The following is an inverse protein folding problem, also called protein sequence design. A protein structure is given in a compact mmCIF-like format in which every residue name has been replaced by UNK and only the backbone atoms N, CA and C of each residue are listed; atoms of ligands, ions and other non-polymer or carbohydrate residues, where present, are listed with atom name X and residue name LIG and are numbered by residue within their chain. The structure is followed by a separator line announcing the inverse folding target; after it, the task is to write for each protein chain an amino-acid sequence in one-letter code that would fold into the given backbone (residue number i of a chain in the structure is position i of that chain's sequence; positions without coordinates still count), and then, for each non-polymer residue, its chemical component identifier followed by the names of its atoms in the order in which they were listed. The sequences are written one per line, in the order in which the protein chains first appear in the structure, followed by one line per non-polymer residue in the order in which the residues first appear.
data_IF_884402569672
#
_entry.id   IF_884402569672
#
_cell.length_a   1.000
_cell.length_b   1.000
_cell.length_c   1.000
_cell.angle_alpha   90.00
_cell.angle_beta   90.00
_cell.angle_gamma   90.00
#
_symmetry.space_group_name_H-M   'P 1'
#
loop_
_entity.id
_entity.type
_entity.pdbx_description
1 polymer ?
#
# COMPACT_ATOMS: atom_id res chain seq x y z
N UNK A 1 31.69 -9.38 -5.54
CA UNK A 1 32.73 -8.76 -5.38
C UNK A 1 32.65 -7.38 -5.49
N UNK A 2 32.86 -6.12 -4.69
CA UNK A 2 32.56 -4.48 -4.96
C UNK A 2 32.93 -4.32 -4.13
N UNK A 3 34.46 -3.90 -3.74
CA UNK A 3 35.04 -3.11 -2.60
C UNK A 3 36.37 -3.15 -2.99
N UNK A 4 36.60 -2.27 -4.09
CA UNK A 4 37.90 -1.76 -4.48
C UNK A 4 38.28 -0.06 -3.77
N UNK A 5 39.21 -0.30 -3.18
CA UNK A 5 39.46 0.89 -2.43
C UNK A 5 39.47 2.30 -3.37
N UNK A 6 39.48 3.24 -3.05
CA UNK A 6 40.23 4.48 -2.46
C UNK A 6 38.61 5.96 -2.77
N UNK A 7 38.79 6.86 -1.94
CA UNK A 7 38.39 8.10 -1.86
C UNK A 7 36.72 8.07 -1.21
N UNK A 8 37.59 9.05 -0.60
CA UNK A 8 36.31 10.02 0.47
C UNK A 8 35.30 9.25 1.89
N UNK A 9 35.36 8.98 2.80
CA UNK A 9 34.31 9.37 3.70
C UNK A 9 33.47 9.63 3.15
N UNK A 10 32.28 8.49 2.69
CA UNK A 10 30.86 8.58 2.60
C UNK A 10 30.25 9.16 4.00
N UNK A 11 29.21 11.12 3.93
CA UNK A 11 28.86 11.13 5.10
C UNK A 11 27.98 10.50 5.53
N UNK A 12 27.74 9.74 6.59
CA UNK A 12 26.77 9.20 7.43
C UNK A 12 25.46 9.77 6.93
N UNK A 13 25.29 10.69 6.20
CA UNK A 13 23.90 11.26 5.98
C UNK A 13 23.49 11.03 4.48
N UNK A 14 24.06 9.77 3.95
CA UNK A 14 23.16 9.52 2.75
C UNK A 14 23.36 8.05 2.84
N UNK A 15 22.98 7.04 3.56
CA UNK A 15 22.65 5.85 3.44
C UNK A 15 21.33 6.09 2.24
N UNK A 16 21.06 5.43 1.28
CA UNK A 16 19.92 5.04 0.41
C UNK A 16 19.37 4.13 1.24
N UNK A 17 17.89 5.16 1.05
CA UNK A 17 17.15 4.91 1.97
C UNK A 17 16.62 2.74 1.31
N UNK A 18 16.50 2.58 0.10
CA UNK A 18 16.17 1.38 -0.30
C UNK A 18 17.18 0.18 0.80
N UNK A 19 18.40 0.44 1.21
CA UNK A 19 19.11 -0.22 2.08
C UNK A 19 19.03 -0.15 3.64
N UNK A 20 18.19 0.94 4.47
CA UNK A 20 17.60 0.75 5.57
C UNK A 20 16.06 -0.29 5.45
N UNK A 21 15.37 0.05 4.52
CA UNK A 21 14.35 -1.47 4.36
C UNK A 21 14.68 -2.24 4.36
N UNK A 22 16.00 -2.68 3.42
CA UNK A 22 15.99 -4.21 3.89
C UNK A 22 16.94 -4.76 4.89
N UNK A 23 16.94 -4.09 6.03
CA UNK A 23 17.12 -5.09 7.41
C UNK A 23 16.43 -5.68 7.79
N UNK A 24 16.65 -6.62 8.19
CA UNK A 24 15.71 -7.73 9.16
C UNK A 24 15.50 -7.09 10.25
N UNK A 25 14.81 -5.92 10.63
CA UNK A 25 13.07 -5.27 11.27
C UNK A 25 12.22 -5.98 11.47
N UNK A 26 11.27 -6.82 12.24
CA UNK A 26 10.01 -6.90 11.96
C UNK A 26 9.64 -6.68 13.52
N UNK A 27 8.68 -5.62 14.22
CA UNK A 27 8.10 -5.85 15.09
C UNK A 27 6.12 -5.84 14.66
N UNK A 28 5.88 -6.66 15.68
CA UNK A 28 4.63 -6.57 15.59
C UNK A 28 3.72 -6.62 13.78
N UNK A 29 4.76 -6.87 13.35
CA UNK A 29 4.43 -7.53 11.72
C UNK A 29 2.66 -8.48 11.88
N UNK A 30 1.59 -8.02 11.40
CA UNK A 30 1.27 -9.02 11.14
C UNK A 30 1.01 -9.87 10.09
N UNK A 31 0.68 -11.50 11.16
CA UNK A 31 0.23 -12.75 10.12
C UNK A 31 -1.31 -12.30 10.17
N UNK A 32 -1.73 -12.70 8.60
CA UNK A 32 -2.93 -12.49 8.40
C UNK A 32 -3.15 -14.16 7.97
N UNK A 33 -2.48 -15.05 7.84
CA UNK A 33 -3.14 -16.18 7.32
C UNK A 33 -2.75 -17.14 8.56
N UNK A 34 -3.16 -18.28 8.73
CA UNK A 34 -2.22 -19.50 9.80
C UNK A 34 -1.28 -20.36 8.78
N UNK A 35 -1.48 -20.26 7.04
CA UNK A 35 -0.23 -20.42 6.71
C UNK A 35 0.11 -19.42 5.49
N UNK A 36 1.79 -19.92 5.39
CA UNK A 36 2.47 -18.80 4.29
C UNK A 36 1.47 -19.22 2.61
N UNK A 37 1.34 -17.95 2.45
CA UNK A 37 0.94 -17.89 0.67
C UNK A 37 0.79 -16.09 0.15
N UNK A 38 0.51 -16.13 -1.54
CA UNK A 38 0.53 -15.00 -1.69
C UNK A 38 -0.91 -14.82 -1.59
N UNK A 39 -1.40 -13.30 -0.96
CA UNK A 39 -2.63 -13.23 -1.39
C UNK A 39 -3.01 -12.23 -2.45
N UNK A 40 -2.31 -11.67 -3.02
CA UNK A 40 -2.74 -10.71 -4.15
C UNK A 40 -1.17 -10.65 -5.11
N UNK A 41 -0.95 -10.28 -6.16
CA UNK A 41 -0.18 -10.26 -7.14
C UNK A 41 -0.61 -9.94 -8.42
N UNK A 42 -1.15 -8.61 -8.39
CA UNK A 42 -1.88 -7.93 -9.63
C UNK A 42 -0.90 -6.78 -10.07
N UNK A 43 -1.03 -6.45 -11.55
CA UNK A 43 -0.64 -5.40 -11.95
C UNK A 43 -1.79 -3.75 -11.42
N UNK A 44 -0.66 -3.07 -10.70
CA UNK A 44 -1.40 -2.34 -10.64
C UNK A 44 -1.00 -1.07 -11.48
N UNK A 45 -0.08 -0.49 -12.34
CA UNK A 45 -0.12 0.76 -13.69
C UNK A 45 1.10 0.69 -14.74
N UNK A 46 0.46 1.21 -15.42
CA UNK A 46 1.97 1.37 -16.70
C UNK A 46 2.74 2.30 -16.57
N UNK A 47 4.31 2.36 -16.57
CA UNK A 47 4.86 3.60 -17.19
C UNK A 47 5.40 4.83 -16.49
N UNK A 48 4.73 4.38 -15.46
CA UNK A 48 4.85 5.88 -14.42
C UNK A 48 5.52 6.04 -13.27
N UNK A 49 6.96 4.97 -13.47
CA UNK A 49 7.30 4.34 -12.33
C UNK A 49 9.39 5.37 -13.11
N UNK A 50 9.70 6.03 -12.10
CA UNK A 50 11.00 6.23 -12.67
C UNK A 50 11.55 7.57 -14.08
N UNK A 51 10.62 8.22 -14.21
CA UNK A 51 10.21 9.33 -15.28
C UNK A 51 11.96 9.92 -15.21
N UNK A 52 12.37 10.04 -16.49
CA UNK A 52 13.85 10.67 -16.19
C UNK A 52 13.74 12.53 -15.99
N UNK A 53 14.04 12.96 -15.15
CA UNK A 53 14.66 14.09 -15.45
C UNK A 53 14.30 15.38 -16.29
N UNK A 54 14.20 16.39 -16.19
CA UNK A 54 13.23 16.99 -15.03
C UNK A 54 11.43 16.80 -15.36
N UNK A 55 11.14 16.47 -13.69
CA UNK A 55 9.85 16.37 -13.47
C UNK A 55 9.04 17.19 -14.06
N UNK A 56 8.30 17.07 -14.88
CA UNK A 56 7.70 18.62 -15.56
C UNK A 56 5.96 17.69 -15.72
N UNK A 57 4.93 18.54 -15.74
CA UNK A 57 3.79 18.03 -16.45
C UNK A 57 3.40 17.47 -17.38
N UNK A 58 4.19 17.88 -18.31
CA UNK A 58 3.89 17.21 -19.90
C UNK A 58 4.53 15.37 -20.03
N UNK A 59 5.80 16.08 -19.55
CA UNK A 59 6.47 14.39 -18.83
C UNK A 59 5.85 13.63 -18.24
N UNK A 60 5.40 13.80 -17.02
CA UNK A 60 3.74 13.09 -16.59
C UNK A 60 2.77 12.30 -16.97
N UNK A 61 2.46 13.60 -17.90
CA UNK A 61 1.22 13.01 -18.44
C UNK A 61 1.55 12.25 -20.12
N UNK A 62 2.95 12.17 -20.62
CA UNK A 62 3.37 11.64 -21.99
C UNK A 62 3.94 10.20 -21.40
N UNK A 63 4.22 9.81 -19.81
CA UNK A 63 4.33 8.26 -19.38
C UNK A 63 2.88 8.09 -18.68
N UNK A 64 1.88 8.89 -19.05
CA UNK A 64 0.49 8.53 -18.72
C UNK A 64 0.06 8.34 -17.14
N UNK A 65 0.60 9.46 -16.55
CA UNK A 65 0.49 9.50 -14.83
C UNK A 65 -0.55 10.92 -14.77
N UNK A 66 -0.95 11.03 -13.78
CA UNK A 66 -1.70 12.26 -13.32
C UNK A 66 -0.39 13.49 -13.21
N UNK A 67 -0.98 14.71 -12.90
CA UNK A 67 -0.27 15.91 -12.64
C UNK A 67 -1.11 17.09 -12.02
N UNK A 68 -1.57 17.74 -10.85
CA UNK A 68 -2.18 17.99 -10.53
C UNK A 68 -1.16 19.41 -9.61
N UNK A 69 -2.01 20.80 -9.21
CA UNK A 69 -1.88 21.70 -8.82
C UNK A 69 -2.91 22.03 -7.93
N UNK A 70 -3.25 21.60 -6.79
CA UNK A 70 -4.02 21.96 -5.57
C UNK A 70 -3.73 23.01 -4.85
N UNK A 71 -4.85 23.78 -4.40
CA UNK A 71 -4.93 25.38 -3.79
C UNK A 71 -4.76 24.92 -2.08
N UNK A 72 -3.75 24.88 -1.50
CA UNK A 72 -4.59 24.43 0.10
C UNK A 72 -5.17 25.59 0.74
N UNK A 73 -6.07 24.71 1.69
CA UNK A 73 -7.01 25.94 2.55
C UNK A 73 -5.88 27.12 3.32
N UNK A 74 -4.43 27.71 3.10
CA UNK A 74 -3.89 28.19 3.51
C UNK A 74 -3.66 29.18 2.26
N UNK A 75 -4.18 28.84 1.17
CA UNK A 75 -3.43 29.80 -0.26
C UNK A 75 -2.35 29.02 -0.51
N UNK A 76 -1.54 28.19 -0.41
CA UNK A 76 -0.41 27.43 -0.85
C UNK A 76 -0.80 26.77 -1.86
N UNK A 77 0.32 26.46 -2.98
CA UNK A 77 -0.12 26.00 -4.23
C UNK A 77 1.08 24.35 -4.01
N UNK A 78 0.14 23.10 -3.68
CA UNK A 78 0.93 22.06 -4.05
C UNK A 78 0.73 21.58 -5.31
N UNK A 79 2.15 20.56 -5.78
CA UNK A 79 2.01 20.14 -6.94
C UNK A 79 1.83 18.05 -6.48
N UNK A 80 1.21 17.41 -7.27
CA UNK A 80 0.95 15.93 -7.18
C UNK A 80 0.71 15.44 -8.39
N UNK A 81 1.66 14.35 -8.27
CA UNK A 81 2.03 13.32 -8.92
C UNK A 81 2.23 12.24 -8.14
N UNK A 82 1.42 10.83 -8.78
CA UNK A 82 2.41 9.52 -8.10
C UNK A 82 3.46 9.09 -9.54
N UNK A 83 3.96 9.60 -10.19
CA UNK A 83 4.68 9.14 -11.17
C UNK A 83 6.52 9.83 -10.60
N UNK A 84 7.26 8.86 -9.82
CA UNK A 84 8.33 9.21 -9.40
C UNK A 84 9.59 9.65 -9.86
N UNK A 85 10.09 10.62 -10.04
CA UNK A 85 11.45 10.50 -10.86
C UNK A 85 12.29 9.19 -10.61
N UNK A 86 13.37 9.04 -11.48
CA UNK A 86 14.37 8.09 -11.77
C UNK A 86 14.98 8.16 -10.04
N UNK A 87 15.66 9.25 -10.11
CA UNK A 87 16.67 9.40 -8.96
C UNK A 87 16.17 8.99 -7.70
N UNK A 88 14.30 9.31 -7.86
CA UNK A 88 14.03 8.75 -6.38
C UNK A 88 13.42 7.07 -6.40
N UNK A 89 12.87 6.54 -7.56
CA UNK A 89 12.78 5.31 -7.35
C UNK A 89 14.47 4.91 -6.93
N UNK A 90 15.80 4.75 -7.70
CA UNK A 90 16.47 4.27 -6.97
C UNK A 90 17.06 4.29 -5.88
N UNK A 91 16.57 5.39 -5.16
CA UNK A 91 16.99 5.64 -3.86
C UNK A 91 15.93 4.89 -3.13
N UNK A 92 14.90 4.67 -3.33
CA UNK A 92 14.05 3.70 -2.50
C UNK A 92 13.76 2.28 -2.87
N UNK A 93 14.29 1.60 -4.63
CA UNK A 93 13.79 0.46 -4.83
C UNK A 93 15.66 -0.28 -5.15
N UNK A 94 16.53 0.96 -5.25
CA UNK A 94 18.13 0.30 -4.92
C UNK A 94 18.41 -0.05 -6.42
N UNK A 95 17.68 -0.28 -7.24
CA UNK A 95 17.77 -0.46 -8.49
C UNK A 95 17.13 0.78 -9.88
N UNK A 96 17.47 0.85 -10.84
CA UNK A 96 16.77 1.58 -11.86
C UNK A 96 15.97 1.25 -12.24
N UNK A 97 14.77 1.79 -12.76
CA UNK A 97 13.89 1.11 -13.98
C UNK A 97 13.17 2.39 -14.23
N UNK A 98 13.04 2.92 -15.61
CA UNK A 98 13.23 3.74 -16.36
C UNK A 98 11.49 3.79 -16.98
N UNK A 99 10.34 4.23 -16.46
CA UNK A 99 8.90 4.27 -17.37
C UNK A 99 8.12 2.58 -16.71
N UNK A 100 8.78 2.73 -15.35
CA UNK A 100 8.87 1.43 -14.77
C UNK A 100 7.11 1.09 -14.75
N UNK A 101 6.42 -0.13 -14.91
CA UNK A 101 5.28 -0.35 -14.10
C UNK A 101 4.88 -0.78 -12.90
N UNK A 102 3.84 -0.89 -11.64
CA UNK A 102 3.89 -0.96 -10.58
C UNK A 102 3.47 -2.69 -10.36
N UNK A 103 3.44 -3.65 -9.58
CA UNK A 103 2.89 -5.08 -9.40
C UNK A 103 3.19 -5.32 -7.98
N UNK A 104 2.01 -4.80 -7.08
CA UNK A 104 2.46 -5.24 -5.35
C UNK A 104 2.28 -6.73 -5.51
N UNK A 105 2.87 -7.45 -4.59
CA UNK A 105 2.92 -8.71 -4.09
C UNK A 105 2.33 -8.58 -2.94
N UNK A 106 1.66 -9.48 -2.31
CA UNK A 106 0.86 -8.90 -0.93
C UNK A 106 0.96 -10.64 -0.77
N UNK A 107 1.79 -10.88 0.52
CA UNK A 107 1.58 -12.13 1.55
C UNK A 107 0.67 -11.97 2.53
N UNK A 108 0.50 -13.24 2.96
CA UNK A 108 -0.55 -13.81 4.56
C UNK A 108 0.62 -13.38 5.19
N UNK A 109 2.28 -13.62 5.64
CA UNK A 109 2.89 -13.44 6.37
C UNK A 109 4.06 -12.32 5.83
N UNK A 110 4.78 -11.36 6.68
CA UNK A 110 6.13 -10.73 6.10
C UNK A 110 6.91 -11.13 5.73
N UNK A 111 7.78 -10.75 4.79
CA UNK A 111 8.74 -11.59 4.35
C UNK A 111 9.93 -10.80 5.21
N UNK A 112 11.17 -11.43 5.50
CA UNK A 112 12.43 -11.48 5.85
C UNK A 112 12.88 -10.00 4.81
N UNK A 113 12.78 -8.69 5.26
CA UNK A 113 13.61 -7.57 4.41
C UNK A 113 14.74 -8.04 3.99
N UNK A 114 15.57 -9.00 4.53
CA UNK A 114 17.19 -9.50 3.66
C UNK A 114 17.38 -10.29 2.65
N UNK A 115 16.07 -11.37 2.62
CA UNK A 115 15.63 -12.41 1.85
C UNK A 115 15.15 -11.65 0.65
N UNK A 116 14.57 -10.26 0.29
CA UNK A 116 13.93 -10.03 -0.74
C UNK A 116 14.63 -9.28 -2.26
N UNK A 117 14.49 -10.11 -3.30
CA UNK A 117 15.78 -10.00 -4.63
C UNK A 117 14.83 -10.01 -5.37
N UNK A 118 15.04 -9.70 -6.39
CA UNK A 118 13.99 -9.27 -7.65
C UNK A 118 14.00 -10.55 -8.63
N UNK A 119 15.07 -11.91 -8.69
CA UNK A 119 15.44 -13.06 -8.84
C UNK A 119 14.32 -13.87 -8.11
N UNK A 120 13.58 -13.76 -7.03
CA UNK A 120 12.95 -14.39 -6.50
C UNK A 120 11.66 -14.53 -6.85
N UNK A 121 11.11 -13.27 -8.34
CA UNK A 121 10.02 -13.22 -8.68
C UNK A 121 9.88 -13.56 -10.61
N UNK A 122 9.16 -14.57 -10.48
CA UNK A 122 9.07 -14.71 -12.15
C UNK A 122 7.30 -14.16 -12.59
N UNK A 123 7.48 -13.63 -13.22
CA UNK A 123 6.04 -12.95 -13.63
C UNK A 123 5.83 -13.51 -14.87
N UNK A 124 4.91 -14.32 -15.03
CA UNK A 124 4.15 -14.73 -16.42
C UNK A 124 3.15 -13.57 -16.93
N UNK A 125 3.39 -13.52 -18.14
CA UNK A 125 2.16 -12.66 -19.06
C UNK A 125 1.53 -13.67 -19.98
N UNK A 126 0.49 -12.97 -20.16
CA UNK A 126 -0.55 -13.66 -20.79
C UNK A 126 -0.09 -13.83 -22.29
N UNK A 127 0.62 -13.36 -22.81
CA UNK A 127 1.91 -13.66 -24.07
C UNK A 127 2.78 -14.97 -23.92
N UNK A 128 2.67 -15.54 -22.51
CA UNK A 128 3.57 -16.72 -22.06
C UNK A 128 4.92 -16.24 -22.23
N UNK A 129 5.30 -15.19 -22.02
CA UNK A 129 6.91 -14.53 -21.98
C UNK A 129 6.89 -14.58 -20.15
N UNK A 130 8.35 -14.50 -19.75
CA UNK A 130 8.21 -14.70 -18.15
C UNK A 130 9.16 -13.35 -18.08
N UNK A 131 8.86 -12.41 -17.24
CA UNK A 131 9.70 -11.52 -16.89
C UNK A 131 10.15 -11.81 -15.10
N UNK A 132 11.91 -11.06 -15.26
CA UNK A 132 11.92 -10.77 -13.50
C UNK A 132 12.46 -9.13 -13.40
N UNK A 133 11.69 -8.64 -12.58
CA UNK A 133 11.88 -7.15 -12.48
C UNK A 133 13.27 -6.59 -12.51
N UNK A 134 12.80 -4.95 -12.87
CA UNK A 134 14.18 -4.82 -12.85
C UNK A 134 14.64 -4.42 -11.38
N UNK A 135 13.47 -3.74 -10.82
CA UNK A 135 13.51 -3.42 -9.20
C UNK A 135 13.09 -3.73 -8.39
N UNK A 136 12.98 -3.61 -7.01
CA UNK A 136 12.22 -4.39 -6.50
C UNK A 136 12.15 -3.19 -4.55
N UNK A 137 11.48 -3.73 -3.92
CA UNK A 137 11.37 -3.18 -2.74
C UNK A 137 9.85 -3.50 -1.49
N UNK A 138 10.13 -3.20 -0.28
CA UNK A 138 8.92 -3.49 0.48
C UNK A 138 8.34 -2.26 0.86
N UNK A 139 9.12 -0.97 0.12
CA UNK A 139 8.51 0.35 0.17
C UNK A 139 6.88 0.23 -0.74
N UNK A 140 5.87 0.57 -0.54
CA UNK A 140 5.76 1.80 0.69
C UNK A 140 5.47 0.97 2.03
N UNK A 141 5.20 -0.18 2.47
CA UNK A 141 5.21 -0.69 3.72
C UNK A 141 6.71 -0.48 4.43
N UNK A 142 6.53 0.54 5.06
CA UNK A 142 8.17 1.53 5.39
C UNK A 142 8.08 0.80 7.27
N UNK A 143 7.26 0.86 7.55
CA UNK A 143 6.87 0.02 8.96
C UNK A 143 7.54 -0.85 9.32
N UNK A 144 7.93 -1.07 10.47
CA UNK A 144 7.95 -2.69 10.84
C UNK A 144 6.84 -3.35 11.25
N UNK A 145 6.01 -3.04 11.12
CA UNK A 145 4.64 -3.92 11.51
C UNK A 145 4.07 -4.19 10.45
N UNK A 146 4.63 -3.33 9.55
CA UNK A 146 3.43 -3.65 7.66
C UNK A 146 4.23 -4.49 6.79
N UNK A 147 5.53 -5.34 6.90
CA UNK A 147 6.05 -5.92 6.23
C UNK A 147 5.42 -6.87 5.72
N UNK A 148 4.30 -7.26 4.73
CA UNK A 148 3.30 -7.82 4.40
C UNK A 148 3.48 -7.71 2.00
N UNK A 149 4.14 -6.81 2.02
CA UNK A 149 3.86 -6.43 0.36
C UNK A 149 5.09 -5.81 0.15
N UNK A 150 5.31 -6.96 -0.97
CA UNK A 150 6.90 -6.39 -2.24
C UNK A 150 6.09 -5.88 -3.11
N UNK A 151 6.99 -4.26 -3.87
CA UNK A 151 6.39 -3.96 -5.01
C UNK A 151 7.43 -4.42 -6.08
N UNK A 152 7.33 -5.23 -7.16
CA UNK A 152 8.13 -5.46 -8.42
C UNK A 152 7.60 -4.32 -9.07
N UNK A 153 9.20 -3.56 -10.05
CA UNK A 153 9.30 -2.77 -11.04
C UNK A 153 9.69 -2.98 -12.11
N UNK A 154 9.12 -2.74 -13.65
CA UNK A 154 9.91 -2.99 -14.52
C UNK A 154 8.64 -2.89 -15.55
N UNK A 155 9.39 -1.83 -16.95
CA UNK A 155 8.62 -1.70 -17.84
C UNK A 155 8.00 -3.00 -18.95
N UNK A 156 8.23 -3.99 -18.34
CA UNK A 156 7.56 -5.32 -19.23
C UNK A 156 6.83 -5.97 -18.16
N UNK A 157 5.70 -5.39 -17.53
CA UNK A 157 5.07 -6.01 -16.29
C UNK A 157 3.78 -6.42 -17.24
N UNK A 158 3.58 -5.43 -17.88
CA UNK A 158 1.90 -5.13 -19.44
C UNK A 158 2.24 -3.82 -20.18
N UNK A 159 0.35 -3.62 -20.20
CA UNK A 159 0.13 -2.24 -21.14
C UNK A 159 -1.10 -1.78 -20.55
N UNK A 160 -1.38 -0.37 -21.05
CA UNK A 160 -2.41 0.12 -20.59
C UNK A 160 -4.08 -0.81 -21.41
N UNK A 161 -3.63 -1.31 -21.85
CA UNK A 161 -4.69 -2.42 -22.67
C UNK A 161 -5.33 -3.01 -22.10
N UNK A 162 -7.04 -3.10 -22.12
CA UNK A 162 -7.71 -4.11 -21.48
C UNK A 162 -7.79 -5.37 -22.19
N UNK A 163 -7.94 -6.41 -21.35
CA UNK A 163 -7.41 -7.61 -21.81
C UNK A 163 -8.64 -8.20 -22.75
N UNK A 164 -9.40 -7.46 -23.03
CA UNK A 164 -10.32 -7.70 -24.46
C UNK A 164 -9.92 -7.07 -25.35
N UNK A 165 -9.02 -6.33 -25.24
CA UNK A 165 -7.83 -5.51 -26.83
C UNK A 165 -7.33 -6.16 -27.04
N UNK A 166 -7.14 -6.25 -28.66
CA UNK A 166 -6.10 -7.08 -29.44
C UNK A 166 -4.36 -5.85 -28.85
N UNK A 167 -3.45 -6.55 -28.12
CA UNK A 167 -1.94 -6.43 -28.28
C UNK A 167 -2.28 -6.32 -26.56
N UNK A 168 -3.32 -6.64 -25.90
CA UNK A 168 -2.97 -6.72 -24.47
C UNK A 168 -1.94 -7.43 -23.90
N UNK A 169 -1.09 -6.92 -23.14
CA UNK A 169 -0.14 -7.85 -22.43
C UNK A 169 -0.55 -7.76 -20.84
N UNK A 170 -0.24 -8.25 -19.62
CA UNK A 170 -0.64 -8.21 -18.65
C UNK A 170 -0.21 -9.58 -18.06
N UNK A 171 0.01 -9.60 -16.50
CA UNK A 171 0.58 -10.57 -15.66
C UNK A 171 -0.46 -11.56 -15.68
N UNK A 172 -0.58 -12.91 -15.67
CA UNK A 172 -1.25 -14.07 -15.58
C UNK A 172 -1.25 -15.05 -14.24
N UNK A 173 0.22 -14.99 -14.18
CA UNK A 173 0.77 -15.64 -13.27
C UNK A 173 2.28 -15.18 -11.94
N UNK A 174 1.91 -15.12 -10.93
CA UNK A 174 3.29 -14.87 -10.70
C UNK A 174 3.82 -16.14 -9.61
N UNK A 175 5.17 -16.75 -9.84
CA UNK A 175 5.31 -17.51 -9.08
C UNK A 175 6.97 -17.11 -7.86
N UNK A 176 7.07 -17.67 -6.80
CA UNK A 176 8.42 -17.45 -6.32
C UNK A 176 9.58 -18.37 -6.55
N UNK A 177 10.46 -17.84 -7.49
CA UNK A 177 11.37 -18.98 -7.69
C UNK A 177 12.22 -19.37 -6.28
N UNK A 178 12.89 -20.70 -7.01
CA UNK A 178 14.16 -21.08 -6.16
C UNK A 178 15.56 -20.29 -6.92
N UNK A 179 16.57 -19.39 -5.92
CA UNK A 179 17.90 -19.01 -6.39
C UNK A 179 18.43 -19.33 -5.29
N UNK A 180 20.14 -18.64 -5.51
CA UNK A 180 21.15 -18.48 -4.14
C UNK A 180 20.30 -17.78 -2.61
N UNK A 181 19.75 -17.07 -2.84
CA UNK A 181 19.38 -16.66 -2.12
C UNK A 181 17.23 -16.24 -1.71
N UNK A 182 16.87 -17.40 -1.35
CA UNK A 182 15.73 -17.43 -1.88
C UNK A 182 14.82 -16.86 -0.65
N UNK A 183 13.55 -16.29 -0.90
CA UNK A 183 13.03 -15.53 -0.39
C UNK A 183 12.35 -16.29 0.66
N UNK A 184 12.30 -15.39 1.84
CA UNK A 184 11.77 -15.67 2.81
C UNK A 184 10.71 -15.25 3.69
N UNK A 185 9.70 -15.59 4.19
CA UNK A 185 9.19 -14.97 4.73
C UNK A 185 9.04 -15.30 6.60
N UNK A 186 8.47 -14.86 7.67
CA UNK A 186 8.53 -14.79 8.61
C UNK A 186 7.40 -15.18 9.70
N UNK A 187 7.11 -15.95 9.88
CA UNK A 187 5.50 -17.04 10.57
C UNK A 187 5.94 -17.08 12.16
N UNK A 188 4.76 -17.51 12.72
CA UNK A 188 4.71 -17.69 14.41
C UNK A 188 5.83 -18.49 14.60
N UNK A 189 6.41 -19.93 14.03
CA UNK A 189 7.76 -20.58 14.25
C UNK A 189 9.05 -20.05 13.92
N UNK A 190 9.18 -19.24 13.25
CA UNK A 190 10.73 -18.79 12.85
C UNK A 190 10.21 -18.45 10.84
N UNK A 191 11.51 -18.22 10.50
CA UNK A 191 11.75 -18.23 8.93
C UNK A 191 10.59 -19.63 8.23
N UNK A 192 10.09 -19.12 7.05
CA UNK A 192 9.59 -20.62 5.89
C UNK A 192 9.79 -19.88 4.68
N UNK A 193 10.50 -21.05 4.09
CA UNK A 193 10.56 -20.29 2.61
C UNK A 193 9.49 -20.24 1.84
N UNK A 194 9.76 -19.19 0.96
CA UNK A 194 8.47 -18.57 -0.28
C UNK A 194 8.46 -19.44 -1.22
N UNK A 195 9.75 -20.40 -1.49
CA UNK A 195 9.65 -20.81 -3.00
C UNK A 195 8.86 -21.80 -3.29
N UNK A 196 8.41 -21.72 -4.62
CA UNK A 196 7.53 -22.52 -5.09
C UNK A 196 5.67 -21.96 -4.85
N UNK A 197 5.95 -21.26 -4.03
CA UNK A 197 4.20 -20.23 -4.02
C UNK A 197 4.22 -19.51 -5.30
N UNK A 198 3.23 -20.09 -5.55
CA UNK A 198 2.20 -19.22 -6.73
C UNK A 198 0.98 -18.26 -6.62
N UNK A 199 0.64 -17.88 -7.21
CA UNK A 199 -0.44 -16.77 -7.34
C UNK A 199 -1.11 -16.11 -8.58
N UNK A 200 -2.49 -16.82 -9.19
CA UNK A 200 -3.19 -16.69 -10.25
C UNK A 200 -3.53 -15.36 -10.56
N UNK A 201 -3.35 -14.38 -11.39
CA UNK A 201 -3.94 -13.01 -11.35
C UNK A 201 -5.62 -13.27 -11.46
N UNK A 202 -5.97 -11.81 -11.00
CA UNK A 202 -7.73 -11.46 -10.73
C UNK A 202 -8.03 -10.41 -11.59
N UNK A 203 -7.68 -9.52 -10.73
CA UNK A 203 -7.81 -8.22 -10.91
C UNK A 203 -7.02 -7.86 -12.23
N UNK A 204 -7.87 -6.62 -13.37
CA UNK A 204 -6.97 -5.55 -13.80
C UNK A 204 -7.20 -4.78 -13.69
N UNK A 205 -6.27 -3.54 -13.44
CA UNK A 205 -6.36 -2.26 -13.18
C UNK A 205 -6.97 -1.31 -13.84
N UNK A 206 -7.11 -1.58 -15.14
CA UNK A 206 -7.68 -1.11 -16.39
C UNK A 206 -9.31 -1.26 -16.50
N UNK A 207 -9.87 -2.23 -15.57
CA UNK A 207 -10.94 -2.96 -15.09
C UNK A 207 -11.12 -2.93 -13.76
N UNK A 208 -10.79 -2.97 -12.81
CA UNK A 208 -11.02 -3.07 -11.85
C UNK A 208 -10.30 -2.34 -10.92
N UNK A 209 -11.27 -1.29 -10.04
CA UNK A 209 -10.54 -0.58 -8.76
C UNK A 209 -9.42 -1.22 -7.60
N UNK A 210 -9.25 -0.86 -6.79
CA UNK A 210 -8.00 -1.64 -5.37
C UNK A 210 -9.40 -2.33 -5.03
N UNK A 211 -9.25 -3.51 -4.26
CA UNK A 211 -9.90 -4.39 -3.63
C UNK A 211 -9.20 -4.96 -2.27
N UNK A 212 -10.47 -4.72 -1.06
CA UNK A 212 -9.90 -5.42 -0.02
C UNK A 212 -9.67 -6.98 0.23
N UNK A 213 -8.51 -7.04 1.38
CA UNK A 213 -8.01 -8.53 0.87
C UNK A 213 -8.75 -9.35 2.11
N UNK A 214 -8.31 -8.53 3.01
CA UNK A 214 -8.90 -9.07 4.55
C UNK A 214 -8.59 -7.33 5.53
N UNK A 215 -9.27 -8.08 6.75
CA UNK A 215 -8.82 -6.99 7.95
C UNK A 215 -8.60 -7.92 9.30
N UNK A 216 -8.05 -7.33 10.06
CA UNK A 216 -7.65 -7.84 11.54
C UNK A 216 -7.82 -6.58 12.52
N UNK A 217 -8.61 -7.25 13.45
CA UNK A 217 -8.75 -6.73 15.31
C UNK A 217 -8.22 -7.36 15.67
N UNK A 218 -7.07 -6.11 16.52
CA UNK A 218 -6.09 -6.39 17.38
C UNK A 218 -6.40 -5.02 18.70
N UNK A 219 -5.77 -5.34 19.29
CA UNK A 219 -5.35 -4.54 20.68
C UNK A 219 -3.88 -3.67 20.02
N UNK A 220 -4.38 -2.17 20.26
CA UNK A 220 -3.58 -1.38 19.58
C UNK A 220 -1.74 -1.69 20.37
N UNK A 221 -1.22 -1.82 19.51
CA UNK A 221 0.06 -1.70 19.49
C UNK A 221 0.78 -0.69 19.19
N UNK A 222 1.92 0.51 19.46
CA UNK A 222 2.51 1.15 18.48
C UNK A 222 3.91 1.07 18.27
N UNK A 223 3.85 -0.25 18.84
CA UNK A 223 5.23 -0.55 18.74
C UNK A 223 5.95 -1.51 17.42
N UNK A 224 6.64 -0.59 16.57
CA UNK A 224 7.05 -1.37 15.21
C UNK A 224 6.29 -0.03 14.14
N UNK A 225 5.31 1.07 15.13
CA UNK A 225 5.00 1.84 13.63
C UNK A 225 5.75 3.07 13.43
N UNK A 226 7.08 2.71 13.44
CA UNK A 226 8.66 3.65 13.20
C UNK A 226 9.28 3.33 12.35
N UNK A 227 8.95 3.27 11.15
CA UNK A 227 10.10 2.18 10.09
C UNK A 227 11.18 3.26 9.83
N UNK A 228 12.15 2.71 8.73
CA UNK A 228 13.08 3.89 8.28
C UNK A 228 12.65 4.83 7.36
N UNK A 229 12.39 5.99 7.43
CA UNK A 229 12.54 6.62 6.15
C UNK A 229 11.09 7.04 5.45
N UNK A 230 9.86 7.44 6.35
CA UNK A 230 8.79 7.96 6.00
C UNK A 230 8.62 8.82 5.49
N UNK A 231 10.08 9.94 5.04
CA UNK A 231 10.24 11.03 4.32
C UNK A 231 9.89 12.39 5.89
N UNK A 232 9.95 11.90 7.01
CA UNK A 232 9.52 12.74 7.80
C UNK A 232 7.68 12.49 8.23
N UNK A 233 7.11 11.83 7.44
CA UNK A 233 5.12 11.20 7.84
C UNK A 233 5.31 10.28 9.11
N UNK A 234 6.43 10.15 9.73
CA UNK A 234 5.99 8.74 10.74
C UNK A 234 5.62 9.07 11.65
N UNK A 235 4.65 9.77 11.88
CA UNK A 235 3.55 10.34 12.87
C UNK A 235 2.30 10.19 12.68
N UNK A 236 1.76 8.95 11.67
CA UNK A 236 0.43 8.66 11.14
C UNK A 236 -0.29 7.14 12.40
N UNK A 237 0.45 7.19 13.15
CA UNK A 237 0.02 6.17 13.94
C UNK A 237 -1.26 6.26 14.82
N UNK A 238 -2.45 5.23 14.89
CA UNK A 238 -3.03 5.78 16.04
C UNK A 238 -3.07 6.21 16.85
N UNK A 239 -2.04 6.10 17.25
CA UNK A 239 -1.48 6.99 19.15
C UNK A 239 -1.41 8.43 18.12
N UNK A 240 -0.69 8.85 17.61
CA UNK A 240 -0.15 9.86 16.53
C UNK A 240 -1.45 10.64 16.76
N UNK A 241 -2.66 9.96 15.78
CA UNK A 241 -3.40 10.99 16.20
C UNK A 241 -4.60 11.13 16.77
N UNK A 242 -4.91 9.75 17.61
CA UNK A 242 -5.98 10.19 18.40
C UNK A 242 -5.42 10.16 19.81
N UNK A 243 -3.95 9.69 20.43
CA UNK A 243 -3.59 9.85 21.25
C UNK A 243 -3.97 8.98 22.58
N UNK A 244 -4.37 8.89 23.45
CA UNK A 244 -4.59 8.22 24.49
C UNK A 244 -5.60 7.28 24.78
N UNK A 245 -6.58 7.98 23.49
CA UNK A 245 -7.90 7.33 23.21
C UNK A 245 -8.08 5.90 22.76
N UNK A 246 -6.79 5.20 22.13
CA UNK A 246 -6.51 4.12 21.21
C UNK A 246 -6.51 2.88 22.31
N UNK A 247 -7.33 1.99 21.34
CA UNK A 247 -7.27 0.92 22.72
C UNK A 247 -7.52 -0.03 21.30
N UNK A 248 -7.81 -0.25 20.50
CA UNK A 248 -7.61 -1.29 19.63
C UNK A 248 -7.81 -0.68 17.97
N UNK A 249 -7.16 -1.78 16.81
CA UNK A 249 -7.34 -0.89 15.65
C UNK A 249 -7.92 -2.53 15.02
N UNK A 250 -8.58 -1.88 13.66
CA UNK A 250 -8.74 -3.07 12.49
C UNK A 250 -7.78 -2.52 11.81
N UNK A 251 -6.89 -3.32 11.27
CA UNK A 251 -6.13 -2.91 10.18
C UNK A 251 -6.61 -3.42 8.89
N UNK A 252 -6.97 -2.58 7.56
CA UNK A 252 -7.44 -3.10 6.32
C UNK A 252 -5.59 -3.70 5.58
N UNK A 253 -5.63 -4.72 4.99
CA UNK A 253 -4.70 -4.91 3.61
C UNK A 253 -5.13 -4.90 2.44
N UNK A 254 -5.01 -4.35 0.99
CA UNK A 254 -5.36 -4.36 0.40
C UNK A 254 -4.47 -5.09 -1.43
N UNK A 255 -5.45 -4.95 -1.87
CA UNK A 255 -4.14 -5.63 -2.83
C UNK A 255 -3.45 -4.42 -3.85
N UNK A 256 -3.61 -3.35 -4.23
CA UNK A 256 -2.98 -2.23 -4.08
C UNK A 256 -3.30 -1.28 -2.89
N UNK A 257 -2.82 -0.47 -3.50
CA UNK A 257 -2.69 1.18 -2.52
C UNK A 257 -3.74 1.74 -2.91
N UNK A 258 -4.70 2.63 -2.21
CA UNK A 258 -5.73 3.25 -2.29
C UNK A 258 -6.04 4.60 -2.22
N UNK A 259 -6.27 5.22 -2.93
CA UNK A 259 -6.61 6.75 -3.36
C UNK A 259 -8.07 7.12 -3.97
N UNK A 260 -8.36 8.21 -3.44
CA UNK A 260 -9.75 8.53 -3.96
C UNK A 260 -9.88 9.27 -5.13
N UNK A 261 -9.09 9.21 -6.01
CA UNK A 261 -8.86 9.56 -7.11
C UNK A 261 -7.26 8.88 -8.60
N UNK A 262 -6.62 7.93 -7.57
CA UNK A 262 -5.61 7.84 -7.65
C UNK A 262 -4.59 8.80 -7.88
N UNK A 263 -4.76 10.10 -7.33
CA UNK A 263 -3.21 11.00 -6.78
C UNK A 263 -3.42 11.46 -5.83
N UNK A 264 -4.46 12.06 -5.23
CA UNK A 264 -4.72 12.48 -3.74
C UNK A 264 -5.18 11.33 -2.98
N UNK A 265 -5.36 11.56 -1.27
CA UNK A 265 -5.22 10.83 -0.22
C UNK A 265 -6.16 10.56 0.40
N UNK A 266 -6.68 10.02 1.16
CA UNK A 266 -7.91 9.29 1.83
C UNK A 266 -7.10 9.61 3.41
N UNK A 267 -8.03 10.55 4.29
CA UNK A 267 -7.67 11.44 5.19
C UNK A 267 -8.11 10.64 6.22
N UNK A 268 -7.51 10.64 7.40
CA UNK A 268 -8.17 10.58 9.09
C UNK A 268 -9.65 10.65 8.92
N UNK A 269 -10.46 12.15 8.48
CA UNK A 269 -11.59 12.13 9.09
C UNK A 269 -12.40 11.48 8.15
N UNK A 270 -12.27 10.72 6.97
CA UNK A 270 -12.79 10.09 5.82
C UNK A 270 -13.48 8.79 6.07
N UNK A 271 -13.60 8.22 7.14
CA UNK A 271 -14.01 6.83 7.53
C UNK A 271 -15.69 6.99 7.22
N UNK A 272 -16.22 7.51 6.96
CA UNK A 272 -18.32 7.81 6.90
C UNK A 272 -18.05 7.76 5.19
N UNK A 273 -17.04 8.22 4.42
CA UNK A 273 -16.92 8.58 3.00
C UNK A 273 -16.73 7.17 2.40
N UNK A 274 -16.04 5.85 3.00
CA UNK A 274 -15.19 5.05 2.14
C UNK A 274 -15.37 3.97 2.87
N UNK A 275 -16.25 3.54 4.47
CA UNK A 275 -15.70 2.70 4.86
C UNK A 275 -17.10 2.64 5.74
N UNK A 276 -17.71 1.11 5.76
CA UNK A 276 -18.48 0.89 7.23
C UNK A 276 -18.00 -0.33 7.85
N UNK A 277 -18.42 -0.72 9.25
CA UNK A 277 -18.66 -2.25 10.03
C UNK A 277 -19.38 -2.50 9.86
N UNK A 278 -19.14 -3.67 9.70
CA UNK A 278 -20.77 -4.61 10.08
C UNK A 278 -20.12 -5.18 11.41
N UNK A 279 -21.44 -5.63 12.20
CA UNK A 279 -21.62 -6.23 13.48
C UNK A 279 -22.77 -6.87 13.58
N UNK A 280 -22.49 -8.21 14.41
CA UNK A 280 -23.84 -9.34 14.53
C UNK A 280 -24.12 -9.32 15.79
N UNK A 281 -25.18 -8.79 16.70
CA UNK A 281 -25.81 -8.63 17.73
C UNK A 281 -26.13 -10.49 18.36
N UNK A 282 -26.27 -10.10 19.50
CA UNK A 282 -26.14 -12.18 20.17
C UNK A 282 -27.96 -12.20 19.54
N UNK A 283 -28.92 -11.11 19.30
CA UNK A 283 -29.87 -11.92 18.66
C UNK A 283 -30.31 -12.41 17.42
N UNK A 284 -29.09 -11.95 15.94
CA UNK A 284 -28.29 -11.97 15.08
C UNK A 284 -29.17 -11.08 14.40
N UNK A 285 -29.41 -9.79 14.96
CA UNK A 285 -29.42 -8.49 14.14
C UNK A 285 -28.34 -7.66 13.78
N UNK A 286 -27.72 -7.87 12.53
CA UNK A 286 -26.79 -7.30 11.63
C UNK A 286 -26.77 -5.31 11.53
N UNK A 287 -25.95 -5.07 12.37
CA UNK A 287 -25.99 -3.56 12.38
C UNK A 287 -24.81 -3.21 11.77
N UNK A 288 -24.42 -1.93 10.79
CA UNK A 288 -23.61 -1.05 10.18
C UNK A 288 -23.17 -0.30 10.64
N UNK A 289 -22.01 0.18 11.17
CA UNK A 289 -21.78 1.15 12.06
C UNK A 289 -21.03 2.00 11.07
N UNK A 290 -22.04 3.45 10.95
CA UNK A 290 -21.35 4.22 9.97
C UNK A 290 -21.22 5.39 9.71
N UNK A 291 -20.75 5.84 11.62
CA UNK A 291 -20.03 7.41 11.80
C UNK A 291 -19.25 6.85 12.48
N UNK A 292 -18.17 7.68 12.62
CA UNK A 292 -17.01 7.79 13.54
C UNK A 292 -17.33 9.31 14.78
N UNK A 293 -16.58 8.96 15.48
CA UNK A 293 -17.08 9.99 17.01
C UNK A 293 -18.40 9.81 17.60
N UNK A 294 -18.86 8.33 17.34
CA UNK A 294 -19.85 8.25 17.98
C UNK A 294 -20.18 6.68 18.75
N UNK A 295 -20.70 6.92 19.64
CA UNK A 295 -20.44 5.82 20.72
C UNK A 295 -21.91 5.09 20.50
N UNK A 296 -21.76 3.70 19.96
CA UNK A 296 -22.73 2.63 19.78
C UNK A 296 -22.63 2.09 20.66
N UNK A 297 -23.69 1.42 21.42
CA UNK A 297 -24.31 0.34 22.23
C UNK A 297 -24.64 -1.00 21.57
N UNK A 298 -23.96 -1.82 22.19
CA UNK A 298 -24.41 -2.97 21.20
C UNK A 298 -24.34 -4.16 22.65
N UNK A 299 -25.25 -4.59 22.06
CA UNK A 299 -25.96 -5.97 23.26
C UNK A 299 -25.46 -5.33 25.00
N UNK A 300 -25.22 -4.18 25.28
CA UNK A 300 -25.12 -3.36 26.50
C UNK A 300 -23.97 -2.66 26.73
N UNK A 301 -23.04 -3.55 25.66
CA UNK A 301 -21.34 -2.61 25.49
C UNK A 301 -21.67 -1.62 24.62
N UNK A 302 -20.16 -0.47 24.79
CA UNK A 302 -19.76 0.46 24.12
C UNK A 302 -18.91 0.20 23.17
N UNK A 303 -19.19 0.53 21.89
CA UNK A 303 -18.02 0.61 20.93
C UNK A 303 -18.16 2.58 20.06
N UNK A 304 -16.78 2.67 19.93
CA UNK A 304 -16.59 4.03 19.04
C UNK A 304 -15.58 3.97 18.02
N UNK A 305 -15.65 4.44 16.96
CA UNK A 305 -15.27 4.73 16.14
C UNK A 305 -14.49 6.22 16.03
N UNK A 306 -13.14 5.92 16.15
CA UNK A 306 -12.91 7.66 16.22
C UNK A 306 -12.08 7.80 14.50
N UNK A 307 -12.07 7.28 13.93
CA UNK A 307 -11.65 7.91 12.34
C UNK A 307 -10.40 6.59 12.04
N UNK A 308 -9.37 6.96 10.73
CA UNK A 308 -8.44 6.05 10.43
C UNK A 308 -7.39 6.62 10.41
N UNK A 309 -6.18 6.02 10.30
CA UNK A 309 -5.08 6.09 10.56
C UNK A 309 -3.95 5.31 10.20
N UNK A 310 -2.66 5.02 9.74
CA UNK A 310 -1.56 4.45 8.47
C UNK A 310 -1.92 5.43 7.02
N UNK A 311 -2.30 6.95 7.47
CA UNK A 311 -2.28 7.60 6.21
C UNK A 311 -1.35 8.50 6.20
N UNK A 312 -0.83 9.68 6.99
CA UNK A 312 -0.25 10.24 7.18
C UNK A 312 -0.60 11.55 8.28
N UNK A 313 0.33 12.39 8.73
CA UNK A 313 0.64 13.57 10.27
C UNK A 313 -0.72 13.76 10.16
N UNK A 314 -0.96 13.90 11.40
CA UNK A 314 -1.97 14.58 12.20
C UNK A 314 -1.99 15.95 11.69
N UNK A 315 -3.06 16.19 11.22
CA UNK A 315 -3.49 17.46 10.82
C UNK A 315 -4.42 19.09 11.90
N UNK A 316 -4.70 20.06 12.04
CA UNK A 316 -5.71 20.49 12.53
C UNK A 316 -6.61 20.82 11.59
N UNK A 317 -6.55 20.36 10.30
CA UNK A 317 -7.64 20.39 9.26
C UNK A 317 -7.19 19.36 7.70
N UNK A 318 -7.47 18.93 7.33
CA UNK A 318 -7.50 17.84 6.67
C UNK A 318 -8.14 18.35 5.40
N UNK A 319 -7.47 18.75 4.70
CA UNK A 319 -7.88 18.99 3.19
C UNK A 319 -7.47 18.54 1.79
N UNK A 320 -7.41 19.10 0.50
CA UNK A 320 -6.68 18.36 -0.57
C UNK A 320 -5.41 18.45 -0.96
N UNK A 321 -4.70 19.37 0.46
CA UNK A 321 -3.45 19.36 0.32
C UNK A 321 -2.48 18.16 1.26
N UNK A 322 -3.74 17.52 1.76
CA UNK A 322 -3.01 16.56 3.25
C UNK A 322 -2.12 15.15 2.08
N UNK A 323 -0.80 15.06 3.01
CA UNK A 323 0.03 13.99 1.80
C UNK A 323 0.39 12.76 3.57
N UNK A 324 -0.14 11.91 2.09
CA UNK A 324 0.39 10.33 2.91
C UNK A 324 1.47 9.90 2.76
N UNK A 325 2.13 8.93 3.68
CA UNK A 325 3.05 8.01 3.81
C UNK A 325 2.75 7.31 3.04
N UNK A 326 1.88 6.82 1.62
CA UNK A 326 1.77 6.47 0.00
C UNK A 326 1.84 4.12 0.84
N UNK A 327 1.63 4.36 2.10
CA UNK A 327 1.40 3.05 2.60
C UNK A 327 -0.01 2.37 1.81
N UNK A 328 0.19 1.09 2.01
CA UNK A 328 -0.83 0.26 1.65
C UNK A 328 -1.91 -0.60 2.73
N UNK A 329 -1.46 -0.25 3.60
CA UNK A 329 -2.21 -0.49 5.24
C UNK A 329 -3.04 1.04 5.82
N UNK A 330 -3.98 0.36 6.19
CA UNK A 330 -4.71 1.10 6.69
C UNK A 330 -5.54 0.95 8.44
N UNK A 331 -4.90 1.85 9.10
CA UNK A 331 -6.33 1.74 10.48
C UNK A 331 -7.44 2.35 10.51
N UNK A 332 -8.53 1.32 11.03
CA UNK A 332 -9.75 2.08 11.72
C UNK A 332 -9.41 1.70 12.88
N UNK A 333 -9.30 3.26 13.30
CA UNK A 333 -9.26 3.36 15.18
C UNK A 333 -10.58 3.31 15.88
N UNK A 334 -10.52 2.45 17.34
CA UNK A 334 -11.64 2.06 17.55
C UNK A 334 -11.07 1.92 19.50
N UNK A 335 -12.48 2.60 20.08
CA UNK A 335 -12.05 2.52 21.54
C UNK A 335 -13.68 1.65 22.09
N UNK A 336 -13.75 1.21 23.05
CA UNK A 336 -14.90 0.71 23.91
C UNK A 336 -14.47 -0.56 24.55
N UNK A 337 -15.75 -1.28 24.59
CA UNK A 337 -15.62 -2.61 25.29
C UNK A 337 -15.12 -4.02 24.51
N UNK A 338 -14.43 -4.81 25.42
CA UNK A 338 -13.73 -6.33 24.32
C UNK A 338 -15.07 -6.89 23.69
N UNK A 339 -16.32 -7.04 24.90
CA UNK A 339 -17.77 -7.63 24.49
C UNK A 339 -17.50 -7.27 22.92
N UNK A 340 -17.84 -5.57 22.92
CA UNK A 340 -18.50 -5.01 21.51
C UNK A 340 -17.37 -5.41 20.38
N UNK A 341 -16.59 -5.26 20.29
CA UNK A 341 -15.28 -5.60 19.62
C UNK A 341 -15.37 -7.25 18.82
N UNK A 342 -15.94 -7.96 20.17
CA UNK A 342 -16.20 -9.53 19.41
C UNK A 342 -17.12 -9.57 18.61
N UNK A 343 -17.99 -8.38 18.46
CA UNK A 343 -19.52 -8.67 17.53
C UNK A 343 -18.80 -8.27 16.22
N UNK A 344 -17.57 -7.74 15.93
CA UNK A 344 -17.34 -7.53 14.44
C UNK A 344 -17.24 -8.62 13.69
N UNK A 345 -18.08 -8.26 12.71
CA UNK A 345 -18.05 -9.33 11.61
C UNK A 345 -17.07 -9.04 10.39
N UNK A 346 -17.28 -7.64 9.75
CA UNK A 346 -16.91 -7.54 8.53
C UNK A 346 -16.19 -6.07 8.50
N UNK A 347 -15.24 -5.98 7.62
CA UNK A 347 -15.04 -4.05 7.48
C UNK A 347 -15.64 -3.80 6.10
N UNK A 348 -16.02 -2.80 5.46
CA UNK A 348 -16.95 -3.11 4.11
C UNK A 348 -16.21 -1.28 3.06
N UNK A 349 -15.84 -1.75 2.09
CA UNK A 349 -15.20 -0.61 1.70
C UNK A 349 -16.64 -0.98 0.04
N UNK A 350 -17.20 0.10 0.31
CA UNK A 350 -18.43 -0.77 -0.50
C UNK A 350 -18.81 0.39 -2.15
N UNK A 351 -17.77 1.43 -2.26
CA UNK A 351 -17.41 1.77 -3.52
C UNK A 351 -18.58 2.25 -4.31
N UNK A 352 -19.96 2.34 -3.63
CA UNK A 352 -21.17 2.56 -4.02
C UNK A 352 -22.09 3.59 -3.61
N UNK A 353 -23.34 3.99 -4.11
CA UNK A 353 -24.19 4.97 -3.55
C UNK A 353 -23.96 5.96 -2.74
N UNK A 354 -24.08 6.40 -1.28
CA UNK A 354 -23.09 7.14 -0.80
C UNK A 354 -21.54 7.12 -0.30
N UNK A 355 -20.89 6.28 -0.93
CA UNK A 355 -19.75 5.78 -0.61
C UNK A 355 -18.91 6.27 -1.56
N UNK A 356 -17.51 6.54 -1.42
CA UNK A 356 -16.82 6.95 -2.62
C UNK A 356 -16.35 5.81 -2.82
N UNK A 357 -15.91 5.89 -4.69
CA UNK A 357 -14.93 4.69 -5.37
C UNK A 357 -13.56 5.18 -5.08
N UNK A 358 -12.44 3.87 -4.81
CA UNK A 358 -11.48 4.38 -4.36
C UNK A 358 -10.32 3.95 -5.90
N UNK A 359 -9.46 4.54 -6.06
CA UNK A 359 -8.62 4.17 -7.36
C UNK A 359 -7.40 3.88 -6.95
N UNK A 360 -6.60 2.74 -7.60
CA UNK A 360 -5.02 2.89 -7.80
C UNK A 360 -4.11 3.68 -7.39
N UNK A 361 -3.05 4.08 -6.70
CA UNK A 361 -2.60 5.25 -7.39
C UNK A 361 -1.95 5.18 -8.68
N UNK A 362 -1.82 5.96 -9.11
CA UNK A 362 -1.28 6.29 -10.86
C UNK A 362 -2.44 6.76 -11.56
N UNK A 363 -3.66 6.70 -10.85
CA UNK A 363 -5.24 6.69 -11.40
C UNK A 363 -5.39 8.21 -12.19
N UNK A 364 -6.76 8.69 -12.61
CA UNK A 364 -6.78 9.69 -13.00
C UNK A 364 -6.75 10.93 -12.50
N UNK A 365 -6.77 11.12 -11.37
CA UNK A 365 -6.42 12.65 -10.23
C UNK A 365 -8.06 13.56 -10.41
N UNK A 366 -8.13 14.47 -10.06
CA UNK A 366 -9.18 15.08 -10.00
C UNK A 366 -9.50 15.39 -11.05
N UNK A 367 -8.48 15.79 -11.82
CA UNK A 367 -8.75 16.32 -13.89
C UNK A 367 -8.41 15.73 -14.67
N UNK A 368 -8.76 14.27 -14.85
CA UNK A 368 -8.54 13.17 -15.70
C UNK A 368 -8.24 13.80 -17.48
N UNK A 369 -6.70 13.88 -18.02
CA UNK A 369 -6.40 14.29 -19.57
C UNK A 369 -7.55 13.73 -20.41
N UNK A 370 -7.99 14.13 -21.30
CA UNK A 370 -8.86 13.44 -22.28
C UNK A 370 -7.76 12.64 -23.56
N UNK A 371 -8.46 11.11 -23.58
CA UNK A 371 -7.67 10.17 -24.47
C UNK A 371 -6.76 9.58 -23.44
N UNK A 372 -5.84 10.25 -22.13
CA UNK A 372 -5.25 9.11 -21.38
C UNK A 372 -6.08 8.30 -20.64
N UNK A 373 -5.54 6.94 -20.85
CA UNK A 373 -6.27 5.43 -19.86
C UNK A 373 -5.11 5.91 -18.36
N UNK A 374 -6.26 5.73 -17.52
CA UNK A 374 -6.00 5.43 -15.95
C UNK A 374 -5.72 4.22 -15.42
#
# INVERSE_FOLDING_TARGET
RIFDRDDKRISPSTIPHAILLMKDVLINADYWDNEPKIFSAEYAFDGILGIPPPLTADAVKEAGGAFEIVECSNGLKKTFTRAPQLPLLVATFGHPSKFGDGLPVVFSWPVLPSSVQATDFIVTLNTGQTVIPDAISIYPNSDYNERNTVVLVSPDLGNRLRPDEEGAEYPVEIRIAKDDTPLMLVGPKGQVSGVGLTYDTRYHPYVNGPQLIIAKLSVFKNKGDDGPGSYGINKNSGKSIYRRNVEYRLRILTNWGISPDGLLYIRPDQYEDYFYIQVELQNGDVINLTKANYVYLLDGHELEILGLAELGTKSRRYDDCYVDDRDNQIDIILKGDEEAMRLIKKVVLPSNGKYKAVYNPGGPGPNPEKGVRY
#
